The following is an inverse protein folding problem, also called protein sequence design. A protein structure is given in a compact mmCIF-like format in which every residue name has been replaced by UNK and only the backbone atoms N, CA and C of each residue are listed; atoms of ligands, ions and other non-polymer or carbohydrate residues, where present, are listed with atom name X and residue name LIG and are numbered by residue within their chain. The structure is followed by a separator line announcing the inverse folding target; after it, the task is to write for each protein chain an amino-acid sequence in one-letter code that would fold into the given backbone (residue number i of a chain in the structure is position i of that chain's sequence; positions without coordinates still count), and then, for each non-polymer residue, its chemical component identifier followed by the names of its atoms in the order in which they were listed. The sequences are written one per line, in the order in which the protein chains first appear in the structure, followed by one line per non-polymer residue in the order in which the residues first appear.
data_IF_836676325293
#
_entry.id   IF_836676325293
#
_cell.length_a   1.000
_cell.length_b   1.000
_cell.length_c   1.000
_cell.angle_alpha   90.00
_cell.angle_beta   90.00
_cell.angle_gamma   90.00
#
_symmetry.space_group_name_H-M   'P 1'
#
loop_
_entity.id
_entity.type
_entity.pdbx_description
1 polymer ?
#
# COMPACT_ATOMS: atom_id res chain seq x y z
N UNK A 1 -20.59 -30.12 1.47
CA UNK A 1 -21.38 -29.23 0.59
C UNK A 1 -20.77 -27.65 0.08
N UNK A 2 -19.84 -27.94 -1.08
CA UNK A 2 -19.66 -26.72 -1.32
C UNK A 2 -20.77 -25.42 -1.10
N UNK A 3 -20.70 -24.08 -0.37
CA UNK A 3 -21.09 -22.89 0.22
C UNK A 3 -21.56 -22.33 -1.04
N UNK A 4 -20.24 -22.27 -2.41
CA UNK A 4 -20.53 -21.52 -3.59
C UNK A 4 -21.40 -22.29 -4.98
N UNK A 5 -22.00 -23.70 -5.03
CA UNK A 5 -22.08 -24.69 -5.77
C UNK A 5 -23.62 -23.19 -6.88
N UNK A 6 -23.92 -22.29 -6.60
CA UNK A 6 -24.98 -21.93 -7.09
C UNK A 6 -23.57 -20.77 -8.13
N UNK A 7 -22.73 -20.57 -7.68
CA UNK A 7 -21.32 -19.89 -8.58
C UNK A 7 -20.56 -19.81 -9.40
N UNK A 8 -20.45 -19.34 -11.08
CA UNK A 8 -20.13 -20.47 -11.97
C UNK A 8 -18.60 -20.55 -11.90
N UNK A 9 -17.90 -19.90 -10.63
CA UNK A 9 -16.31 -20.04 -10.89
C UNK A 9 -15.91 -20.53 -9.52
N UNK A 10 -14.80 -21.14 -8.78
CA UNK A 10 -14.49 -21.58 -7.60
C UNK A 10 -14.14 -20.35 -6.93
N UNK A 11 -14.16 -20.73 -5.82
CA UNK A 11 -13.90 -19.01 -4.38
C UNK A 11 -13.14 -20.05 -3.30
N UNK A 12 -12.08 -19.62 -2.92
CA UNK A 12 -11.29 -19.11 -1.82
C UNK A 12 -10.22 -19.01 -1.55
N UNK A 13 -9.94 -18.92 -0.73
CA UNK A 13 -8.44 -17.83 -0.32
C UNK A 13 -7.35 -18.33 -1.43
N UNK A 14 -7.75 -19.71 -2.34
CA UNK A 14 -5.99 -20.05 -2.83
C UNK A 14 -6.16 -18.73 -4.16
N UNK A 15 -6.66 -18.18 -4.38
CA UNK A 15 -7.34 -17.10 -5.80
C UNK A 15 -6.52 -15.70 -5.35
N UNK A 16 -6.24 -15.59 -3.81
CA UNK A 16 -6.32 -14.24 -3.17
C UNK A 16 -4.67 -14.22 -3.99
N UNK A 17 -4.03 -13.01 -4.47
CA UNK A 17 -3.05 -12.47 -5.02
C UNK A 17 -3.16 -12.74 -6.50
N UNK A 18 -4.12 -13.59 -7.38
CA UNK A 18 -4.04 -13.04 -8.76
C UNK A 18 -3.88 -12.32 -9.36
N UNK A 19 -3.02 -12.22 -10.23
CA UNK A 19 -3.25 -10.90 -11.22
C UNK A 19 -3.73 -11.07 -12.84
N UNK A 20 -4.79 -10.21 -12.90
CA UNK A 20 -5.02 -10.53 -14.36
C UNK A 20 -4.60 -9.24 -15.07
N UNK A 21 -4.04 -9.50 -16.11
CA UNK A 21 -3.37 -8.31 -16.74
C UNK A 21 -4.63 -7.49 -18.10
N UNK A 22 -4.15 -6.31 -18.54
CA UNK A 22 -5.20 -5.68 -19.18
C UNK A 22 -5.86 -6.42 -20.76
N UNK A 23 -4.63 -7.22 -21.23
CA UNK A 23 -4.70 -8.28 -21.97
C UNK A 23 -5.97 -9.13 -21.88
N UNK A 24 -5.49 -10.02 -20.48
CA UNK A 24 -6.43 -11.20 -20.68
C UNK A 24 -7.84 -10.36 -19.61
N UNK A 25 -8.11 -9.09 -19.34
CA UNK A 25 -9.15 -8.46 -18.61
C UNK A 25 -10.69 -8.57 -19.63
N UNK A 26 -11.84 -8.58 -19.17
CA UNK A 26 -12.97 -8.72 -19.89
C UNK A 26 -12.82 -7.33 -19.55
N UNK A 27 -13.78 -6.71 -18.18
CA UNK A 27 -14.00 -5.51 -18.31
C UNK A 27 -13.20 -5.00 -16.84
N UNK A 28 -12.44 -3.78 -16.72
CA UNK A 28 -12.07 -3.43 -15.65
C UNK A 28 -12.92 -1.85 -14.99
N UNK A 29 -13.12 -1.81 -13.76
CA UNK A 29 -14.09 -0.97 -13.04
C UNK A 29 -13.11 -0.62 -11.71
N UNK A 30 -13.38 0.58 -12.14
CA UNK A 30 -12.59 1.80 -11.41
C UNK A 30 -11.29 2.17 -11.68
N UNK A 31 -10.50 2.20 -11.28
CA UNK A 31 -8.96 2.35 -12.00
C UNK A 31 -8.59 3.90 -12.12
N UNK A 32 -7.30 3.38 -12.25
CA UNK A 32 -6.49 5.51 -12.41
C UNK A 32 -7.14 6.03 -13.55
N UNK A 33 -7.90 5.48 -14.55
CA UNK A 33 -8.02 6.60 -15.44
C UNK A 33 -9.84 6.86 -14.93
N UNK A 34 -10.51 6.63 -14.06
CA UNK A 34 -11.93 6.82 -13.68
C UNK A 34 -11.71 7.21 -12.09
N UNK A 35 -12.38 8.66 -12.46
CA UNK A 35 -11.79 9.96 -11.35
C UNK A 35 -13.10 9.52 -9.88
N UNK A 36 -14.14 9.16 -10.19
CA UNK A 36 -14.99 9.05 -9.01
C UNK A 36 -15.07 7.47 -8.94
N UNK A 37 -15.36 6.90 -7.89
CA UNK A 37 -15.18 5.32 -7.14
C UNK A 37 -15.10 5.22 -5.99
N UNK A 38 -15.97 4.93 -5.37
CA UNK A 38 -16.00 4.33 -3.94
C UNK A 38 -16.61 2.99 -3.65
N UNK A 39 -15.69 3.00 -2.43
CA UNK A 39 -16.30 1.20 -1.82
C UNK A 39 -16.89 1.55 -0.34
N UNK A 40 -18.41 1.87 -0.14
CA UNK A 40 -18.59 2.59 1.45
C UNK A 40 -19.48 0.93 1.71
N UNK A 41 -19.27 1.06 2.97
CA UNK A 41 -20.24 0.24 3.87
C UNK A 41 -20.34 1.23 4.92
N UNK A 42 -22.03 0.55 5.11
CA UNK A 42 -23.15 1.17 6.03
C UNK A 42 -23.35 0.69 7.08
N UNK A 43 -23.24 0.93 8.37
CA UNK A 43 -24.22 -0.07 9.39
C UNK A 43 -25.53 1.04 9.71
N UNK A 44 -26.95 -0.20 9.23
CA UNK A 44 -28.20 0.60 9.19
C UNK A 44 -28.75 -0.24 10.52
N UNK A 45 -30.22 0.37 10.61
CA UNK A 45 -31.05 -0.33 11.26
C UNK A 45 -31.53 -1.62 10.69
N UNK A 46 -31.99 -2.52 11.39
CA UNK A 46 -32.79 -4.36 11.07
C UNK A 46 -33.88 -4.22 10.21
N UNK A 47 -34.62 -3.24 10.34
CA UNK A 47 -35.79 -2.77 9.59
C UNK A 47 -35.35 -1.95 8.18
N UNK A 48 -34.41 -1.84 7.95
CA UNK A 48 -33.75 -1.06 6.58
C UNK A 48 -33.13 -1.62 5.81
N UNK A 49 -32.70 -2.82 5.95
CA UNK A 49 -31.76 -3.46 5.48
C UNK A 49 -32.39 -4.93 4.47
N UNK A 50 -32.79 -5.03 3.23
CA UNK A 50 -33.32 -6.69 3.08
C UNK A 50 -31.81 -7.06 2.53
N UNK A 51 -32.20 -8.47 3.55
CA UNK A 51 -31.15 -9.43 3.71
C UNK A 51 -31.06 -10.37 2.39
N UNK A 52 -29.64 -10.68 1.64
CA UNK A 52 -29.53 -11.33 0.08
C UNK A 52 -30.04 -10.45 -0.49
N UNK A 53 -29.94 -9.07 -0.89
CA UNK A 53 -30.18 -8.23 -2.08
C UNK A 53 -29.41 -7.81 -2.40
N UNK A 54 -29.46 -8.18 -3.76
CA UNK A 54 -28.03 -7.53 -4.43
C UNK A 54 -29.09 -6.75 -5.76
N UNK A 55 -28.61 -5.37 -6.00
CA UNK A 55 -29.22 -4.17 -7.03
C UNK A 55 -27.89 -4.25 -7.81
N UNK A 56 -28.32 -3.97 -8.98
CA UNK A 56 -27.70 -3.12 -10.10
C UNK A 56 -28.00 -2.11 -10.47
N UNK A 57 -27.20 -0.94 -10.61
CA UNK A 57 -28.02 0.18 -10.81
C UNK A 57 -26.72 0.43 -11.94
N UNK A 58 -27.41 0.76 -13.77
CA UNK A 58 -26.20 0.93 -14.82
C UNK A 58 -25.81 -1.02 -15.44
N UNK A 59 -25.05 -0.84 -16.29
CA UNK A 59 -25.01 -1.80 -17.06
C UNK A 59 -24.56 -2.98 -16.46
N UNK A 60 -24.76 -4.06 -16.88
CA UNK A 60 -24.41 -5.57 -15.82
C UNK A 60 -22.94 -5.76 -16.64
N UNK A 61 -21.79 -6.78 -16.01
CA UNK A 61 -21.19 -7.23 -16.72
C UNK A 61 -21.31 -7.99 -17.99
N UNK A 62 -22.17 -8.02 -18.36
CA UNK A 62 -22.44 -9.14 -19.64
C UNK A 62 -23.32 -8.03 -20.98
N UNK A 63 -23.42 -6.37 -20.20
CA UNK A 63 -23.44 -5.35 -20.74
C UNK A 63 -22.68 -4.82 -21.15
N UNK A 64 -21.75 -5.42 -21.10
CA UNK A 64 -20.02 -4.29 -21.14
C UNK A 64 -19.49 -5.08 -22.34
N UNK A 65 -18.78 -4.10 -22.89
CA UNK A 65 -17.24 -4.75 -24.19
C UNK A 65 -16.38 -4.99 -23.51
N UNK A 66 -15.95 -6.03 -24.01
CA UNK A 66 -14.57 -6.87 -23.71
C UNK A 66 -13.64 -5.50 -23.81
N UNK A 67 -12.76 -5.22 -22.81
CA UNK A 67 -11.19 -4.75 -22.72
C UNK A 67 -12.12 -2.87 -21.97
N UNK A 68 -13.66 -3.20 -22.33
CA UNK A 68 -13.46 -1.96 -21.55
C UNK A 68 -13.44 -1.45 -20.36
N UNK A 69 -13.60 -0.05 -19.70
CA UNK A 69 -13.10 -0.08 -18.98
C UNK A 69 -14.72 1.24 -17.71
N UNK A 70 -15.04 1.05 -16.47
CA UNK A 70 -16.44 1.43 -16.34
C UNK A 70 -16.46 2.55 -15.04
N UNK A 71 -16.69 3.39 -14.48
CA UNK A 71 -17.58 3.49 -13.14
C UNK A 71 -17.15 2.15 -12.46
N UNK A 72 -17.10 2.81 -11.10
CA UNK A 72 -17.07 1.77 -9.56
C UNK A 72 -18.04 2.54 -8.95
N UNK A 73 -19.25 1.97 -8.09
CA UNK A 73 -19.58 2.72 -6.74
C UNK A 73 -20.02 1.06 -6.20
N UNK A 74 -19.52 0.81 -5.33
CA UNK A 74 -20.17 -0.63 -4.29
C UNK A 74 -20.45 0.30 -2.71
N UNK A 75 -21.90 -0.10 -2.47
CA UNK A 75 -22.37 -0.23 -1.38
C UNK A 75 -23.05 -1.39 -0.97
N UNK A 76 -22.18 -1.76 0.78
CA UNK A 76 -22.34 -2.78 1.61
C UNK A 76 -23.36 -1.93 2.43
N UNK A 77 -24.62 -2.08 2.40
CA UNK A 77 -25.27 -1.82 4.36
C UNK A 77 -25.59 -2.96 4.88
N UNK A 78 -25.22 -2.97 6.24
CA UNK A 78 -25.06 -4.44 6.99
C UNK A 78 -25.86 -3.93 8.28
N UNK A 79 -26.37 -5.12 8.43
CA UNK A 79 -27.82 -4.88 10.06
C UNK A 79 -26.97 -5.82 10.89
N UNK A 80 -27.50 -5.32 12.16
CA UNK A 80 -27.32 -6.68 13.06
C UNK A 80 -27.88 -6.06 14.59
N UNK A 81 -28.06 -6.66 15.58
CA UNK A 81 -28.43 -6.27 16.87
C UNK A 81 -27.34 -5.67 17.83
N UNK A 82 -26.07 -6.21 17.24
CA UNK A 82 -24.95 -5.80 17.98
C UNK A 82 -24.21 -5.15 17.39
N UNK A 83 -24.03 -4.97 16.00
CA UNK A 83 -23.60 -4.43 14.92
C UNK A 83 -23.20 -2.43 15.24
N UNK A 84 -22.06 -2.51 15.14
CA UNK A 84 -21.45 -1.15 15.66
C UNK A 84 -21.07 -0.55 14.19
N UNK A 85 -21.26 0.53 13.81
CA UNK A 85 -20.62 1.72 12.89
C UNK A 85 -19.36 1.71 12.74
N UNK A 86 -18.76 1.98 14.25
CA UNK A 86 -17.52 1.47 14.30
C UNK A 86 -16.40 0.79 13.09
N UNK A 87 -17.31 -0.71 12.70
CA UNK A 87 -17.10 -2.10 11.96
C UNK A 87 -16.96 -1.30 10.58
N UNK A 88 -17.72 0.04 10.08
CA UNK A 88 -17.63 -0.21 8.73
C UNK A 88 -16.30 -0.04 7.76
N UNK A 89 -15.70 0.69 8.43
CA UNK A 89 -14.19 0.65 7.69
C UNK A 89 -13.46 -1.05 7.58
N UNK A 90 -13.93 -1.59 8.73
CA UNK A 90 -13.61 -3.15 8.87
C UNK A 90 -14.66 -4.04 7.89
N UNK A 91 -15.90 -4.26 7.10
CA UNK A 91 -16.78 -4.39 6.87
C UNK A 91 -15.94 -3.89 4.72
N UNK A 92 -15.32 -2.98 4.94
CA UNK A 92 -15.50 -2.28 3.53
C UNK A 92 -13.92 -3.29 3.14
N UNK A 93 -12.79 -3.17 4.29
CA UNK A 93 -11.83 -3.89 3.94
C UNK A 93 -11.98 -5.52 3.35
N UNK A 94 -13.08 -6.27 3.95
CA UNK A 94 -13.50 -7.46 4.24
C UNK A 94 -14.24 -7.36 3.02
N UNK A 95 -14.34 -6.39 2.32
CA UNK A 95 -14.94 -6.33 0.34
C UNK A 95 -13.72 -6.60 -0.11
N UNK A 96 -12.36 -6.21 0.25
CA UNK A 96 -11.27 -6.68 -0.58
C UNK A 96 -11.12 -7.88 -0.63
N UNK A 97 -11.14 -8.62 0.63
CA UNK A 97 -10.19 -9.97 0.88
C UNK A 97 -11.09 -10.81 0.00
N UNK A 98 -13.07 -10.67 0.38
CA UNK A 98 -13.84 -11.46 -0.44
C UNK A 98 -13.66 -11.54 -1.87
N UNK A 99 -13.36 -10.19 -2.55
CA UNK A 99 -13.75 -10.22 -3.69
C UNK A 99 -12.25 -11.10 -4.60
N UNK A 100 -11.19 -11.01 -3.54
CA UNK A 100 -10.12 -11.86 -4.19
C UNK A 100 -9.94 -13.27 -4.01
N UNK A 101 -11.23 -13.36 -3.23
CA UNK A 101 -11.35 -15.11 -3.69
C UNK A 101 -12.05 -15.56 -4.45
N UNK A 102 -12.69 -15.15 -5.51
CA UNK A 102 -13.10 -14.93 -6.64
C UNK A 102 -12.19 -15.78 -7.75
N UNK A 103 -12.19 -16.92 -8.28
CA UNK A 103 -11.25 -16.90 -9.65
C UNK A 103 -11.17 -16.31 -10.72
N UNK A 104 -10.37 -15.74 -11.23
CA UNK A 104 -10.35 -14.70 -11.98
C UNK A 104 -11.07 -13.69 -11.80
N UNK A 105 -10.86 -12.98 -10.72
CA UNK A 105 -11.37 -11.89 -10.21
C UNK A 105 -9.89 -11.00 -9.66
N UNK A 106 -9.92 -9.59 -9.91
CA UNK A 106 -8.97 -9.23 -9.29
C UNK A 106 -9.45 -7.58 -8.39
N UNK A 107 -9.08 -7.68 -7.75
CA UNK A 107 -9.98 -6.62 -6.26
C UNK A 107 -8.72 -5.63 -5.63
N UNK A 108 -8.71 -4.40 -5.75
CA UNK A 108 -8.14 -3.39 -4.98
C UNK A 108 -8.74 -2.48 -4.47
N UNK A 109 -8.32 -2.30 -3.05
CA UNK A 109 -9.44 -1.03 -2.71
C UNK A 109 -8.12 -0.74 -1.48
N UNK A 110 -7.86 0.89 -1.81
CA UNK A 110 -7.01 1.78 -0.65
C UNK A 110 -8.21 3.08 -0.83
N UNK A 111 -9.10 2.74 -0.53
CA UNK A 111 -10.19 3.90 -0.13
C UNK A 111 -10.37 5.04 -1.63
N UNK A 112 -9.24 5.73 -1.96
CA UNK A 112 -9.42 6.51 -3.18
C UNK A 112 -8.65 5.73 -4.14
N UNK A 113 -8.12 4.54 -4.20
CA UNK A 113 -7.74 3.58 -5.30
C UNK A 113 -8.68 2.61 -5.58
N UNK A 114 -9.64 2.32 -6.46
CA UNK A 114 -10.15 1.20 -6.19
C UNK A 114 -10.26 0.70 -7.68
N UNK A 115 -9.91 -0.30 -7.93
CA UNK A 115 -9.37 -1.23 -8.87
C UNK A 115 -10.08 -2.55 -9.13
N UNK A 116 -11.22 -2.91 -9.68
CA UNK A 116 -11.54 -4.38 -10.14
C UNK A 116 -11.15 -4.83 -11.95
N UNK A 117 -10.70 -6.03 -11.69
CA UNK A 117 -10.82 -6.76 -13.42
C UNK A 117 -11.59 -8.17 -13.15
N UNK A 118 -12.35 -7.95 -14.27
CA UNK A 118 -12.52 -9.62 -14.57
C UNK A 118 -12.00 -10.36 -15.41
N UNK A 119 -11.52 -11.32 -15.16
CA UNK A 119 -10.61 -12.10 -16.83
C UNK A 119 -11.54 -12.88 -17.76
N UNK A 120 -10.68 -12.53 -18.48
CA UNK A 120 -11.66 -13.19 -19.83
C UNK A 120 -12.03 -15.08 -19.62
N UNK A 121 -11.67 -15.66 -19.03
CA UNK A 121 -11.55 -17.04 -18.82
C UNK A 121 -12.86 -17.37 -17.91
N UNK A 122 -12.36 -16.52 -16.47
CA UNK A 122 -14.38 -16.10 -15.99
C UNK A 122 -15.56 -15.60 -16.18
N UNK A 123 -15.23 -15.06 -17.21
CA UNK A 123 -16.35 -14.75 -18.15
C UNK A 123 -16.78 -15.34 -18.88
N UNK A 124 -16.08 -16.55 -19.07
CA UNK A 124 -16.79 -17.47 -20.21
C UNK A 124 -17.03 -18.50 -19.74
N UNK A 125 -16.29 -18.97 -18.37
CA UNK A 125 -17.49 -19.82 -17.33
C UNK A 125 -18.24 -19.58 -16.93
N UNK A 126 -18.98 -18.29 -17.18
CA UNK A 126 -20.32 -17.48 -16.97
C UNK A 126 -20.16 -16.72 -15.58
N UNK A 127 -19.14 -16.01 -15.22
CA UNK A 127 -19.06 -15.05 -14.10
C UNK A 127 -19.39 -13.87 -14.94
N UNK A 128 -20.34 -13.21 -15.30
CA UNK A 128 -20.71 -12.70 -16.24
C UNK A 128 -21.85 -12.06 -15.52
N UNK A 129 -22.27 -11.51 -14.31
CA UNK A 129 -23.27 -11.00 -13.43
C UNK A 129 -22.71 -10.27 -12.12
N UNK A 130 -22.63 -8.87 -11.64
CA UNK A 130 -22.74 -9.02 -10.04
C UNK A 130 -23.55 -9.78 -9.40
N UNK A 131 -24.53 -9.74 -9.99
CA UNK A 131 -25.24 -10.92 -8.71
C UNK A 131 -24.75 -11.93 -8.31
N UNK A 132 -23.80 -12.87 -9.21
CA UNK A 132 -22.92 -13.88 -8.67
C UNK A 132 -21.81 -13.42 -7.39
N UNK A 133 -20.93 -12.15 -7.75
CA UNK A 133 -20.42 -11.35 -7.27
C UNK A 133 -20.76 -10.82 -5.59
N UNK A 134 -21.99 -10.39 -5.72
CA UNK A 134 -22.90 -10.07 -5.03
C UNK A 134 -23.27 -11.56 -3.81
N UNK A 135 -23.72 -12.11 -4.53
CA UNK A 135 -23.87 -13.68 -3.60
C UNK A 135 -22.68 -14.06 -3.04
N UNK A 136 -21.75 -14.15 -3.66
CA UNK A 136 -20.35 -14.53 -3.15
C UNK A 136 -20.14 -13.25 -1.47
N UNK A 137 -20.08 -11.82 -1.60
CA UNK A 137 -19.96 -11.44 -0.91
C UNK A 137 -20.91 -11.60 0.46
N UNK A 138 -22.24 -11.69 0.07
CA UNK A 138 -23.47 -12.46 1.12
C UNK A 138 -23.19 -13.46 1.85
N UNK A 139 -22.46 -14.47 1.14
CA UNK A 139 -22.08 -15.52 1.82
C UNK A 139 -20.86 -15.59 2.60
N UNK A 140 -20.57 -14.60 2.42
CA UNK A 140 -18.76 -14.81 3.04
C UNK A 140 -19.03 -13.64 4.34
N UNK A 141 -19.56 -12.60 3.94
CA UNK A 141 -19.95 -11.92 5.44
C UNK A 141 -21.00 -12.54 5.91
N UNK A 142 -21.95 -13.66 5.96
CA UNK A 142 -22.68 -13.80 6.79
C UNK A 142 -22.14 -15.03 7.50
N UNK A 143 -21.07 -15.89 6.70
CA UNK A 143 -19.92 -17.00 7.47
C UNK A 143 -19.16 -16.58 8.25
N UNK A 144 -18.35 -15.58 7.91
CA UNK A 144 -17.11 -14.64 8.22
C UNK A 144 -17.45 -13.58 9.78
N UNK A 145 -18.68 -13.14 9.23
CA UNK A 145 -19.09 -12.04 10.33
C UNK A 145 -20.54 -12.39 10.77
N UNK A 146 -20.69 -13.27 11.40
CA UNK A 146 -22.10 -13.94 12.48
C UNK A 146 -22.64 -12.56 12.98
N UNK A 147 -21.81 -11.23 13.27
CA UNK A 147 -22.64 -10.47 13.95
C UNK A 147 -23.81 -9.45 12.75
N UNK A 148 -23.30 -9.84 11.68
CA UNK A 148 -23.91 -9.00 10.79
C UNK A 148 -25.30 -10.49 10.49
N UNK A 149 -26.39 -9.92 10.86
CA UNK A 149 -27.77 -10.34 10.32
C UNK A 149 -28.24 -10.57 9.47
N UNK A 150 -28.31 -9.08 8.79
CA UNK A 150 -28.47 -8.84 7.35
C UNK A 150 -27.23 -7.93 6.22
N UNK A 151 -27.49 -8.75 5.54
CA UNK A 151 -26.69 -7.47 4.49
C UNK A 151 -27.14 -7.17 3.22
N UNK A 152 -27.23 -6.63 2.49
CA UNK A 152 -27.55 -5.75 0.82
C UNK A 152 -26.32 -5.43 0.11
N UNK A 153 -26.42 -5.53 -0.93
CA UNK A 153 -25.02 -4.91 -1.90
C UNK A 153 -25.79 -4.48 -2.97
N UNK A 154 -25.05 -3.15 -3.21
CA UNK A 154 -25.24 -2.40 -4.33
C UNK A 154 -24.63 -2.33 -5.28
N UNK A 155 -24.26 -2.68 -6.45
CA UNK A 155 -23.58 -2.22 -7.61
C UNK A 155 -23.80 -1.33 -8.32
N UNK A 156 -22.93 -0.13 -8.64
CA UNK A 156 -23.36 1.51 -9.08
C UNK A 156 -22.14 1.35 -10.34
N UNK A 157 -22.33 1.07 -11.66
CA UNK A 157 -21.84 1.07 -12.80
C UNK A 157 -22.54 2.37 -13.66
N UNK A 158 -23.29 2.56 -13.50
CA UNK A 158 -24.14 4.07 -13.97
C UNK A 158 -23.01 5.40 -13.60
N UNK A 159 -22.53 6.37 -15.10
CA UNK A 159 -21.48 7.25 -14.56
C UNK A 159 -22.27 8.62 -13.52
N UNK A 160 -23.42 8.45 -14.03
CA UNK A 160 -23.89 9.63 -13.44
C UNK A 160 -24.12 9.39 -11.82
N UNK A 161 -25.04 8.10 -11.73
CA UNK A 161 -25.12 7.49 -10.09
C UNK A 161 -24.00 7.51 -9.33
N UNK A 162 -22.91 7.30 -10.10
CA UNK A 162 -21.58 6.95 -9.41
C UNK A 162 -21.35 8.28 -8.47
N UNK A 163 -21.06 9.51 -9.64
CA UNK A 163 -20.84 11.00 -9.47
C UNK A 163 -21.91 11.56 -8.21
N UNK A 164 -23.42 11.25 -8.59
CA UNK A 164 -24.05 11.54 -7.59
C UNK A 164 -23.93 11.41 -6.10
N UNK A 165 -23.59 10.07 -6.11
CA UNK A 165 -22.75 9.44 -4.70
C UNK A 165 -21.52 10.04 -3.95
N UNK A 166 -20.73 10.03 -4.94
CA UNK A 166 -19.17 10.50 -4.72
C UNK A 166 -19.02 11.10 -3.54
N UNK A 167 -19.38 12.18 -3.64
CA UNK A 167 -19.51 13.25 -2.40
C UNK A 167 -20.19 12.82 -0.82
N UNK A 168 -21.14 11.90 -1.41
CA UNK A 168 -21.62 11.36 0.12
C UNK A 168 -20.52 10.14 0.54
N UNK A 169 -19.94 9.84 0.22
CA UNK A 169 -18.80 9.11 0.35
C UNK A 169 -17.47 9.43 0.67
N UNK A 170 -17.06 10.12 -0.12
CA UNK A 170 -16.02 11.08 0.96
C UNK A 170 -16.14 11.68 2.18
N UNK A 171 -17.42 12.00 1.95
CA UNK A 171 -17.68 12.86 3.36
C UNK A 171 -17.80 11.90 4.21
N UNK A 172 -18.22 10.71 4.02
CA UNK A 172 -18.45 9.28 4.93
C UNK A 172 -17.00 9.18 5.63
N UNK A 173 -16.17 8.87 4.41
CA UNK A 173 -14.88 8.60 4.68
C UNK A 173 -14.09 9.69 5.74
N UNK A 174 -14.13 11.23 5.38
CA UNK A 174 -13.48 12.40 5.97
C UNK A 174 -14.10 12.16 8.05
N UNK A 175 -15.30 12.21 7.59
CA UNK A 175 -16.15 11.51 9.31
C UNK A 175 -15.64 10.86 10.17
N UNK A 176 -15.09 9.70 9.68
CA UNK A 176 -15.03 8.69 10.56
C UNK A 176 -13.39 9.43 10.51
N UNK A 177 -12.53 9.63 9.73
CA UNK A 177 -11.06 10.03 10.07
C UNK A 177 -10.82 11.23 10.74
N UNK A 178 -11.93 11.98 10.79
CA UNK A 178 -11.70 13.14 11.58
C UNK A 178 -11.97 12.96 13.24
N UNK A 179 -12.89 11.60 13.19
CA UNK A 179 -13.03 11.22 14.94
C UNK A 179 -11.50 10.91 15.43
N UNK A 180 -10.77 10.19 14.71
CA UNK A 180 -9.03 9.98 15.37
C UNK A 180 -8.53 11.01 15.86
N UNK A 181 -8.78 11.96 14.55
CA UNK A 181 -7.38 12.84 14.58
C UNK A 181 -7.49 13.90 15.81
N UNK A 182 -8.07 14.07 16.69
CA UNK A 182 -8.09 14.54 17.76
C UNK A 182 -7.39 13.73 19.23
N UNK A 183 -7.32 12.31 18.71
CA UNK A 183 -6.36 11.46 19.90
C UNK A 183 -4.75 11.49 19.44
N UNK A 184 -3.80 11.34 20.75
CA UNK A 184 -2.42 10.77 20.95
C UNK A 184 -2.34 9.57 21.16
N UNK A 185 -1.26 9.31 20.54
CA UNK A 185 -1.05 7.40 20.53
C UNK A 185 -0.62 7.84 22.12
N UNK A 186 0.03 8.58 22.78
CA UNK A 186 0.50 8.71 23.99
C UNK A 186 -0.70 8.53 25.49
N UNK A 187 -2.38 8.84 24.60
CA UNK A 187 -3.08 9.29 25.52
C UNK A 187 -4.03 7.78 25.67
N UNK A 188 -3.43 6.51 24.80
CA UNK A 188 -4.63 5.19 24.71
C UNK A 188 -3.33 4.24 25.34
N UNK A 189 -4.01 3.36 26.17
CA UNK A 189 -3.29 2.49 26.51
C UNK A 189 -3.41 1.00 25.66
N UNK A 190 -3.98 0.91 24.79
CA UNK A 190 -4.30 -0.19 23.89
C UNK A 190 -3.87 0.49 22.22
N UNK A 191 -3.18 -0.14 21.51
CA UNK A 191 -3.23 -0.08 19.74
C UNK A 191 -3.89 -1.30 19.61
N UNK A 192 -3.79 -1.65 18.10
CA UNK A 192 -4.46 -2.61 17.31
C UNK A 192 -3.38 -3.49 16.43
N UNK A 193 -3.38 -4.43 16.30
CA UNK A 193 -3.12 -4.99 14.93
C UNK A 193 -4.21 -5.75 14.49
N UNK A 194 -3.47 -5.81 12.68
CA UNK A 194 -4.41 -6.17 11.61
C UNK A 194 -3.85 -7.09 10.65
N UNK A 195 -4.13 -8.44 10.50
CA UNK A 195 -3.03 -9.59 9.72
C UNK A 195 -4.02 -9.86 8.57
N UNK A 196 -4.99 -9.18 8.03
CA UNK A 196 -5.92 -9.71 6.77
C UNK A 196 -4.96 -10.13 5.90
N UNK A 197 -3.61 -9.16 5.63
CA UNK A 197 -2.86 -9.11 4.33
C UNK A 197 -1.95 -10.47 4.92
N UNK A 198 -1.70 -11.35 6.10
CA UNK A 198 -0.55 -12.25 6.04
C UNK A 198 -1.28 -13.72 4.79
N UNK A 199 -2.05 -13.64 4.39
CA UNK A 199 -2.20 -14.46 3.54
C UNK A 199 -0.74 -14.54 1.97
N UNK A 200 -0.30 -13.44 2.12
CA UNK A 200 0.36 -12.90 0.71
C UNK A 200 1.39 -12.26 1.24
N UNK A 201 1.62 -11.85 2.53
CA UNK A 201 2.47 -10.74 2.69
C UNK A 201 2.35 -11.44 4.40
N UNK A 202 3.34 -13.12 4.92
CA UNK A 202 3.48 -13.21 6.08
C UNK A 202 3.98 -12.40 7.11
N UNK A 203 4.96 -11.79 7.25
CA UNK A 203 5.81 -11.20 8.17
C UNK A 203 5.16 -9.70 8.02
N UNK A 204 4.17 -9.32 7.64
CA UNK A 204 3.33 -8.32 7.50
C UNK A 204 2.17 -8.32 8.62
N UNK A 205 1.93 -7.29 9.85
CA UNK A 205 1.79 -6.90 11.29
C UNK A 205 1.03 -5.65 10.61
N UNK A 206 -0.06 -5.15 10.16
CA UNK A 206 -0.29 -3.68 10.48
C UNK A 206 -0.63 -3.42 11.61
N UNK A 207 0.50 -2.01 11.94
CA UNK A 207 -0.18 -1.62 13.84
C UNK A 207 -0.39 -0.19 13.24
N UNK A 208 -1.63 -0.29 14.06
CA UNK A 208 -2.86 1.40 14.22
C UNK A 208 -3.09 1.73 15.54
N UNK A 209 -2.71 3.01 15.38
CA UNK A 209 -2.60 3.69 16.73
C UNK A 209 -3.68 4.71 16.04
N UNK A 210 -3.93 5.73 16.89
CA UNK A 210 -5.00 7.15 16.98
C UNK A 210 -4.39 8.05 15.52
N UNK A 211 -2.58 8.17 15.86
CA UNK A 211 -2.13 9.00 14.51
C UNK A 211 -1.07 7.85 13.75
N UNK A 212 -1.80 6.78 13.91
CA UNK A 212 -1.48 5.80 12.09
C UNK A 212 -2.67 4.53 11.99
N UNK A 213 -2.98 5.30 10.74
CA UNK A 213 -4.44 4.22 10.49
C UNK A 213 -3.55 2.93 9.68
N UNK A 214 -4.19 1.87 9.47
CA UNK A 214 -3.92 0.63 8.82
C UNK A 214 -3.33 1.59 7.16
N UNK A 215 -2.02 1.00 6.71
CA UNK A 215 -1.61 1.25 5.62
C UNK A 215 -2.68 1.67 4.01
N UNK A 216 -3.54 0.70 4.58
CA UNK A 216 -4.39 0.48 3.33
C UNK A 216 -5.72 1.74 3.38
N UNK A 217 -5.28 2.20 4.89
CA UNK A 217 -6.67 3.79 5.13
C UNK A 217 -7.87 3.19 5.17
N UNK A 218 -8.21 1.69 5.63
CA UNK A 218 -9.41 1.49 5.68
C UNK A 218 -9.72 1.31 7.15
N UNK A 219 -8.83 0.76 8.14
CA UNK A 219 -8.88 0.49 9.54
C UNK A 219 -8.20 1.76 10.18
N UNK A 220 -9.14 2.52 11.57
CA UNK A 220 -8.72 3.41 12.01
C UNK A 220 -8.53 2.51 13.04
N UNK A 221 -8.12 3.45 14.51
CA UNK A 221 -8.15 2.98 15.59
C UNK A 221 -9.68 2.60 16.40
N UNK A 222 -10.68 3.27 16.38
CA UNK A 222 -12.00 3.03 16.67
C UNK A 222 -12.19 2.22 15.78
N UNK A 223 -12.04 1.45 14.28
CA UNK A 223 -12.59 0.00 13.88
C UNK A 223 -11.61 -1.01 14.43
N UNK A 224 -10.36 -0.78 15.05
CA UNK A 224 -9.81 -1.95 15.47
C UNK A 224 -10.22 -2.23 16.53
N UNK A 225 -10.60 -1.07 17.50
CA UNK A 225 -11.34 -1.37 19.03
C UNK A 225 -12.43 -2.23 18.73
N UNK A 226 -13.65 -1.63 17.90
CA UNK A 226 -14.56 -2.21 18.09
C UNK A 226 -14.78 -3.77 17.70
N UNK A 227 -13.88 -3.77 16.56
CA UNK A 227 -13.30 -5.38 16.01
C UNK A 227 -12.86 -6.26 17.04
N UNK A 228 -11.68 -5.89 17.74
CA UNK A 228 -11.38 -6.81 18.60
C UNK A 228 -12.51 -6.87 20.74
N UNK A 229 -13.03 -5.60 20.14
CA UNK A 229 -14.03 -6.48 21.24
C UNK A 229 -14.77 -7.33 21.20
N UNK A 230 -15.71 -7.52 19.62
CA UNK A 230 -16.35 -8.18 18.69
C UNK A 230 -15.52 -9.74 19.29
N UNK A 231 -14.11 -9.52 18.46
CA UNK A 231 -14.10 -11.05 18.14
C UNK A 231 -12.29 -11.14 18.81
N UNK A 232 -11.94 -10.98 19.95
CA UNK A 232 -10.83 -10.85 20.25
C UNK A 232 -9.37 -11.83 19.80
N UNK A 233 -9.87 -12.14 19.03
CA UNK A 233 -8.92 -13.84 18.84
C UNK A 233 -8.88 -13.79 17.20
N UNK A 234 -9.84 -12.77 16.60
CA UNK A 234 -9.34 -12.28 14.69
C UNK A 234 -8.68 -11.94 14.68
N UNK A 235 -8.70 -11.30 13.17
CA UNK A 235 -7.32 -10.74 12.71
C UNK A 235 -7.40 -9.20 13.03
N UNK A 236 -8.09 -9.16 13.47
CA UNK A 236 -8.14 -7.83 13.72
C UNK A 236 -7.72 -7.53 15.56
N UNK A 237 -7.03 -7.51 16.10
CA UNK A 237 -6.90 -7.67 17.36
C UNK A 237 -6.27 -6.29 18.07
N UNK A 238 -6.08 -6.96 19.88
CA UNK A 238 -5.73 -5.27 20.90
C UNK A 238 -4.51 -5.60 21.11
N UNK A 239 -3.30 -4.90 21.04
CA UNK A 239 -2.31 -5.15 21.41
C UNK A 239 -2.16 -4.12 22.49
N UNK A 240 -1.78 -4.03 23.85
CA UNK A 240 -1.33 -3.64 24.96
C UNK A 240 -0.29 -2.29 24.48
N UNK A 241 -0.16 -1.32 24.98
CA UNK A 241 0.66 -0.41 24.52
C UNK A 241 1.79 -0.43 25.00
N UNK A 242 2.21 -1.34 26.07
CA UNK A 242 3.12 -1.36 27.07
C UNK A 242 4.33 0.06 26.76
N UNK A 243 5.47 -0.38 27.52
CA UNK A 243 6.66 0.75 27.78
C UNK A 243 7.06 1.62 26.63
N UNK A 244 6.85 2.78 26.75
CA UNK A 244 7.56 3.26 25.44
C UNK A 244 9.26 3.46 25.82
N UNK A 245 9.95 3.06 24.80
CA UNK A 245 11.18 2.58 24.93
C UNK A 245 11.90 3.69 24.19
N UNK A 246 11.54 4.31 22.61
CA UNK A 246 12.14 5.03 22.34
C UNK A 246 10.95 6.34 21.56
N UNK A 247 10.62 7.27 22.16
CA UNK A 247 9.38 8.47 21.64
C UNK A 247 9.74 8.66 20.32
N UNK A 248 10.81 8.90 20.29
CA UNK A 248 11.61 9.75 19.12
C UNK A 248 11.04 8.90 17.55
N UNK A 249 11.19 7.28 17.89
CA UNK A 249 11.37 6.93 16.74
C UNK A 249 9.76 6.31 16.89
N UNK A 250 8.91 5.93 18.15
CA UNK A 250 7.50 5.19 18.42
C UNK A 250 7.87 3.94 18.54
N UNK A 251 8.83 3.57 19.56
CA UNK A 251 9.05 1.87 19.59
C UNK A 251 7.96 2.06 20.87
N UNK A 252 7.30 0.64 21.13
CA UNK A 252 6.75 0.40 22.24
C UNK A 252 6.72 -0.80 22.77
N UNK A 253 6.97 -1.20 23.70
CA UNK A 253 7.10 -3.14 24.49
C UNK A 253 6.01 -3.73 23.42
N UNK A 254 5.11 -3.43 23.74
CA UNK A 254 3.86 -4.43 23.61
C UNK A 254 3.89 -4.59 22.01
N UNK A 255 3.92 -3.33 21.39
CA UNK A 255 4.13 -3.56 19.58
C UNK A 255 5.13 -4.71 19.52
N UNK A 256 6.28 -4.40 20.16
CA UNK A 256 7.73 -5.68 19.53
C UNK A 256 6.85 -6.64 19.87
N UNK A 257 6.51 -7.10 20.89
CA UNK A 257 6.19 -8.24 21.60
C UNK A 257 4.97 -9.21 20.14
N UNK A 258 3.67 -8.29 20.08
CA UNK A 258 2.72 -8.34 19.22
C UNK A 258 2.91 -8.48 17.60
N UNK A 259 4.08 -7.98 17.31
CA UNK A 259 4.99 -8.24 15.80
C UNK A 259 5.58 -9.70 15.67
N UNK A 260 6.44 -9.42 16.67
CA UNK A 260 7.10 -10.95 17.18
C UNK A 260 6.44 -12.14 17.22
N UNK A 261 5.59 -12.15 17.87
CA UNK A 261 4.18 -13.79 17.88
C UNK A 261 3.44 -13.70 17.09
N UNK A 262 3.20 -12.66 16.06
CA UNK A 262 2.47 -12.64 14.84
C UNK A 262 3.15 -13.01 13.34
N UNK A 263 4.50 -12.54 13.83
CA UNK A 263 5.24 -13.12 12.54
C UNK A 263 6.16 -14.35 12.89
N UNK A 264 5.51 -15.12 13.81
CA UNK A 264 7.03 -16.01 14.46
C UNK A 264 7.86 -15.75 14.66
N UNK A 265 8.85 -14.53 14.87
CA UNK A 265 9.81 -13.98 15.00
C UNK A 265 10.52 -13.45 13.81
N UNK A 266 10.25 -13.67 12.70
CA UNK A 266 10.75 -12.96 11.88
C UNK A 266 10.52 -11.66 11.88
N UNK A 267 9.83 -10.44 12.20
CA UNK A 267 9.81 -8.99 12.81
C UNK A 267 9.87 -9.13 14.33
N UNK A 268 10.72 -8.87 15.28
CA UNK A 268 10.83 -8.66 16.25
C UNK A 268 11.00 -6.97 16.87
N UNK A 269 11.20 -6.19 16.23
CA UNK A 269 11.26 -4.26 16.67
C UNK A 269 10.88 -3.84 15.69
N UNK A 270 9.66 -3.01 15.75
CA UNK A 270 9.15 -2.14 15.12
C UNK A 270 9.41 -0.32 15.38
N UNK A 271 9.41 0.20 14.37
CA UNK A 271 9.69 2.05 14.83
C UNK A 271 8.45 3.15 14.13
N UNK A 272 7.53 2.90 14.75
CA UNK A 272 6.20 3.54 13.83
C UNK A 272 6.50 4.90 13.04
N UNK A 273 7.29 5.81 13.50
CA UNK A 273 7.72 7.18 12.96
C UNK A 273 9.03 7.27 11.93
N UNK A 274 8.87 6.56 11.61
CA UNK A 274 10.37 6.60 10.83
C UNK A 274 10.68 5.08 9.96
N UNK A 275 11.38 5.60 8.59
CA UNK A 275 11.51 5.10 7.43
C UNK A 275 12.63 4.20 7.64
N UNK A 276 13.57 4.03 9.16
CA UNK A 276 15.01 3.74 8.97
C UNK A 276 15.18 2.75 9.89
N UNK A 277 15.99 1.90 10.14
CA UNK A 277 16.48 0.59 10.84
C UNK A 277 14.86 -0.59 10.72
N UNK A 278 13.95 -0.38 11.98
CA UNK A 278 12.98 -1.16 12.24
C UNK A 278 11.74 -0.18 11.74
N UNK A 279 11.70 -0.16 10.21
CA UNK A 279 10.75 0.94 9.81
C UNK A 279 9.14 -0.34 10.22
N UNK A 280 8.26 0.64 10.30
CA UNK A 280 6.62 -0.39 9.78
C UNK A 280 6.49 -1.51 8.45
N UNK A 281 6.23 -2.12 8.76
CA UNK A 281 6.10 -3.41 7.74
C UNK A 281 4.96 -2.65 6.85
N UNK A 282 4.68 -3.48 5.31
CA UNK A 282 4.03 -3.16 4.28
C UNK A 282 3.76 -4.90 3.62
N UNK A 283 2.19 -4.66 3.22
CA UNK A 283 1.90 -5.88 2.42
C UNK A 283 1.68 -5.38 1.18
N UNK A 284 1.72 -4.04 0.55
CA UNK A 284 1.68 -3.73 -0.93
C UNK A 284 0.06 -3.57 -1.15
N UNK A 285 -0.95 -3.18 0.30
CA UNK A 285 -2.15 -2.62 -0.24
C UNK A 285 -2.10 -1.38 1.17
N UNK A 286 -0.54 -0.27 0.55
CA UNK A 286 -0.72 1.15 1.02
C UNK A 286 -1.67 2.23 -0.05
N UNK A 287 -1.87 2.94 0.64
CA UNK A 287 -2.89 4.08 -0.59
C UNK A 287 -1.58 5.05 -0.67
N UNK A 288 -0.25 5.26 0.09
CA UNK A 288 0.57 5.84 -0.53
C UNK A 288 2.00 5.24 -0.08
N UNK A 289 3.08 5.97 -0.83
CA UNK A 289 4.76 5.39 -0.27
C UNK A 289 5.88 6.35 -0.32
N UNK A 290 6.39 6.53 1.03
CA UNK A 290 7.39 7.78 1.22
C UNK A 290 9.02 6.60 0.67
N UNK A 291 9.24 6.92 -0.24
CA UNK A 291 10.73 6.41 -0.42
C UNK A 291 12.01 7.62 -0.57
N UNK A 292 13.30 7.27 0.16
CA UNK A 292 14.53 7.90 0.24
C UNK A 292 15.16 8.33 -0.97
N UNK A 293 15.58 9.36 -0.90
CA UNK A 293 16.53 10.16 -2.46
C UNK A 293 17.58 10.49 -1.35
N UNK A 294 18.48 9.87 -1.63
CA UNK A 294 20.17 9.81 -1.19
C UNK A 294 20.53 11.06 -1.63
N UNK A 295 20.29 11.35 -2.87
CA UNK A 295 21.51 12.41 -3.44
C UNK A 295 20.33 14.18 -3.18
N UNK A 296 20.03 14.27 -2.18
CA UNK A 296 19.01 15.18 -1.47
C UNK A 296 18.74 15.15 -0.06
N UNK A 297 19.29 14.24 0.42
CA UNK A 297 18.84 13.56 1.69
C UNK A 297 17.47 13.76 2.21
N UNK A 298 16.41 13.12 1.32
CA UNK A 298 14.89 13.46 1.48
C UNK A 298 14.32 12.95 1.15
N UNK A 299 12.79 12.85 0.57
CA UNK A 299 11.97 11.94 1.02
C UNK A 299 10.71 12.38 -0.40
N UNK A 300 10.70 11.28 -1.23
CA UNK A 300 9.83 11.53 -2.36
C UNK A 300 8.35 10.80 -2.16
N UNK A 301 7.18 11.10 -2.20
CA UNK A 301 5.60 10.38 -1.53
C UNK A 301 5.24 10.37 -3.11
N UNK A 302 4.40 9.17 -3.38
CA UNK A 302 3.37 8.60 -4.87
C UNK A 302 2.59 8.08 -3.89
N UNK A 303 1.47 7.98 -4.52
CA UNK A 303 0.13 7.63 -4.40
C UNK A 303 -0.22 6.52 -5.00
N UNK A 304 -1.09 5.30 -5.21
CA UNK A 304 -1.10 3.84 -5.70
C UNK A 304 -1.44 4.56 -7.33
N UNK A 305 -2.05 5.37 -7.26
CA UNK A 305 -2.39 5.80 -8.82
C UNK A 305 -1.41 6.69 -9.66
N UNK A 306 -0.20 7.12 -9.51
CA UNK A 306 0.79 7.31 -9.96
C UNK A 306 1.23 6.39 -10.79
N UNK A 307 1.24 6.96 -12.32
CA UNK A 307 1.85 6.07 -13.32
C UNK A 307 3.28 6.85 -13.98
N UNK A 308 3.77 7.84 -13.66
CA UNK A 308 5.24 8.05 -14.10
C UNK A 308 6.21 7.19 -13.49
N UNK A 309 6.81 8.49 -13.60
CA UNK A 309 8.63 7.75 -13.46
C UNK A 309 9.13 8.86 -11.86
N UNK A 310 9.31 8.41 -10.86
CA UNK A 310 9.96 9.13 -9.86
C UNK A 310 10.75 10.48 -10.26
N UNK A 311 10.97 11.31 -9.68
CA UNK A 311 12.15 12.35 -9.93
C UNK A 311 13.26 11.66 -9.91
N UNK A 312 13.52 11.02 -9.08
CA UNK A 312 14.90 9.88 -9.38
C UNK A 312 14.92 8.67 -10.38
N UNK A 313 13.66 8.72 -10.82
CA UNK A 313 13.77 7.88 -11.93
C UNK A 313 13.06 6.50 -11.60
N UNK A 314 12.50 6.49 -10.37
CA UNK A 314 12.10 4.62 -10.07
C UNK A 314 10.54 4.97 -10.53
N UNK A 315 10.06 3.67 -11.13
CA UNK A 315 8.69 3.61 -11.83
C UNK A 315 8.32 3.09 -10.49
N UNK A 316 6.71 3.49 -10.32
CA UNK A 316 6.45 2.76 -9.41
C UNK A 316 5.83 1.40 -8.84
N UNK A 317 6.13 0.38 -9.94
CA UNK A 317 6.39 -1.13 -9.52
C UNK A 317 7.40 -1.19 -8.74
N UNK A 318 9.04 -0.49 -8.94
CA UNK A 318 9.74 -0.84 -8.10
C UNK A 318 9.68 -0.36 -6.56
N UNK A 319 9.06 0.77 -6.28
CA UNK A 319 8.71 1.47 -5.16
C UNK A 319 7.42 0.34 -4.82
N UNK A 320 6.87 0.01 -5.44
CA UNK A 320 5.82 -1.20 -4.89
C UNK A 320 6.51 -2.32 -3.84
N UNK A 321 7.25 -3.28 -5.17
CA UNK A 321 8.31 -4.25 -5.14
C UNK A 321 9.11 -4.05 -3.45
N UNK A 322 9.56 -2.70 -3.28
CA UNK A 322 10.45 -2.57 -2.38
C UNK A 322 9.92 -2.23 -1.18
N UNK A 323 8.59 -2.10 -1.13
CA UNK A 323 8.00 -1.67 0.62
C UNK A 323 6.82 -3.05 0.51
N UNK A 324 6.60 -3.86 -0.22
CA UNK A 324 5.96 -4.60 -0.17
C UNK A 324 6.22 -6.20 0.91
N UNK A 325 5.25 -6.98 0.68
CA UNK A 325 5.53 -8.91 1.42
C UNK A 325 6.47 -8.63 2.80
N UNK A 326 6.11 -7.75 3.76
CA UNK A 326 5.87 -7.91 4.91
C UNK A 326 7.30 -7.62 5.64
N UNK A 327 8.31 -7.28 4.65
CA UNK A 327 9.47 -6.96 4.65
C UNK A 327 9.65 -5.14 5.58
N UNK A 328 11.01 -5.31 6.64
CA UNK A 328 11.37 -3.97 6.90
C UNK A 328 12.58 -3.63 6.09
N UNK A 329 12.58 -2.46 4.78
CA UNK A 329 13.54 -1.91 4.02
C UNK A 329 13.09 -0.69 4.53
N UNK A 330 14.90 -0.08 4.71
CA UNK A 330 15.30 1.09 5.05
C UNK A 330 15.14 2.42 3.78
N UNK A 331 14.65 3.20 4.19
CA UNK A 331 14.70 4.70 3.15
C UNK A 331 12.89 4.21 2.49
N UNK A 332 11.97 2.88 2.43
CA UNK A 332 10.60 2.57 2.18
C UNK A 332 10.15 2.88 2.92
N UNK A 333 8.98 3.26 2.98
CA UNK A 333 7.21 3.44 3.61
C UNK A 333 5.80 3.35 3.23
N UNK A 334 5.35 1.99 3.38
CA UNK A 334 3.92 2.20 2.94
C UNK A 334 2.97 2.68 4.00
N UNK A 335 2.07 3.59 3.60
CA UNK A 335 1.05 4.54 4.22
C UNK A 335 -0.18 4.74 4.27
N UNK A 336 -0.97 5.22 4.97
CA UNK A 336 -2.39 5.64 4.74
C UNK A 336 -2.20 6.98 4.17
N UNK A 337 -3.01 7.80 4.01
CA UNK A 337 -2.95 9.14 3.47
C UNK A 337 -3.47 10.30 4.83
N UNK A 338 -4.02 8.88 6.05
CA UNK A 338 -4.59 9.46 7.06
C UNK A 338 -3.02 9.78 8.23
N UNK A 339 -2.08 8.85 7.92
CA UNK A 339 -1.08 8.76 8.62
C UNK A 339 0.10 10.35 8.14
N UNK A 340 0.11 10.83 6.74
CA UNK A 340 0.45 11.82 6.32
C UNK A 340 -0.07 12.78 7.15
N UNK A 341 -1.37 13.11 7.15
CA UNK A 341 -1.60 14.04 7.99
C UNK A 341 -1.94 13.98 9.47
N UNK A 342 -0.75 13.39 10.11
CA UNK A 342 -0.96 13.53 11.49
C UNK A 342 0.79 14.26 11.91
N UNK A 343 0.73 14.38 13.08
CA UNK A 343 1.96 14.56 13.46
C UNK A 343 3.33 13.87 13.90
N UNK A 344 3.17 12.73 13.08
CA UNK A 344 3.72 11.96 13.85
C UNK A 344 4.55 11.18 12.41
N UNK A 345 4.08 11.90 11.29
CA UNK A 345 4.00 11.11 9.64
C UNK A 345 5.96 11.72 9.81
N UNK A 346 6.78 10.15 10.21
CA UNK A 346 8.22 10.17 9.72
C UNK A 346 8.49 11.26 10.80
N UNK A 347 8.15 11.52 11.94
CA UNK A 347 8.31 12.74 12.87
C UNK A 347 10.19 12.01 13.25
N UNK A 348 10.35 11.21 13.24
CA UNK A 348 12.32 10.66 13.72
C UNK A 348 13.11 11.34 12.63
N UNK A 349 12.23 10.84 11.08
CA UNK A 349 13.24 11.79 10.01
C UNK A 349 13.20 13.17 9.91
N UNK A 350 12.34 14.02 10.25
CA UNK A 350 12.14 15.20 10.21
C UNK A 350 10.63 15.33 9.46
N UNK A 351 10.00 14.60 9.21
CA UNK A 351 8.35 14.65 9.10
C UNK A 351 8.63 15.51 7.66
N UNK A 352 7.54 16.75 7.18
CA UNK A 352 7.29 17.20 5.95
C UNK A 352 8.35 18.30 5.87
N UNK A 353 9.71 18.50 6.73
CA UNK A 353 10.53 19.22 6.48
C UNK A 353 11.40 18.48 5.65
N UNK A 354 11.64 17.44 5.34
CA UNK A 354 12.46 16.60 4.83
C UNK A 354 11.47 15.59 3.44
N UNK A 355 10.43 16.26 3.32
CA UNK A 355 10.08 15.51 2.09
C UNK A 355 10.08 16.85 0.86
N UNK A 356 10.85 16.52 -0.27
CA UNK A 356 11.17 16.79 -1.25
C UNK A 356 10.09 16.80 -2.44
N UNK A 357 9.71 15.95 -2.32
CA UNK A 357 9.05 15.79 -3.61
C UNK A 357 7.80 14.98 -3.87
N UNK A 358 7.01 15.30 -4.34
CA UNK A 358 5.21 14.68 -4.51
C UNK A 358 4.38 15.00 -5.72
N UNK A 359 3.64 14.14 -6.18
CA UNK A 359 2.67 14.32 -7.23
C UNK A 359 1.50 15.08 -6.74
N UNK A 360 0.80 15.95 -7.64
CA UNK A 360 0.40 16.95 -7.60
C UNK A 360 -1.12 16.55 -6.84
N UNK A 361 -1.21 15.79 -7.42
CA UNK A 361 -2.68 14.97 -6.26
C UNK A 361 -2.74 14.31 -5.18
N UNK A 362 -1.25 13.91 -4.69
CA UNK A 362 -0.97 13.64 -3.61
C UNK A 362 -0.80 15.10 -2.53
N UNK A 363 -0.50 16.04 -3.47
CA UNK A 363 -0.04 17.61 -2.81
C UNK A 363 -1.34 18.07 -2.16
N UNK A 364 -2.17 18.61 -3.14
CA UNK A 364 -3.72 18.60 -2.90
C UNK A 364 -4.74 17.82 -1.90
N UNK A 365 -4.30 16.61 -1.70
CA UNK A 365 -5.09 15.92 -0.63
C UNK A 365 -4.53 15.96 0.84
N UNK A 366 -3.38 16.27 1.14
CA UNK A 366 -2.82 16.63 2.34
C UNK A 366 -2.46 17.93 2.57
N UNK A 367 -3.02 19.09 1.76
CA UNK A 367 -1.85 20.20 1.89
C UNK A 367 -2.30 20.69 2.95
N UNK A 368 -3.29 20.53 3.97
CA UNK A 368 -3.90 21.69 4.70
C UNK A 368 -3.30 20.82 6.21
N UNK A 369 -2.70 19.75 5.72
CA UNK A 369 -1.41 19.15 7.14
C UNK A 369 0.10 19.62 6.90
N UNK A 370 0.34 19.95 5.62
CA UNK A 370 2.14 20.38 5.66
C UNK A 370 1.90 21.54 6.21
N UNK A 371 3.29 21.68 7.07
CA UNK A 371 3.40 23.10 7.28
C UNK A 371 3.46 24.37 6.08
N UNK A 372 2.71 25.41 6.13
CA UNK A 372 2.45 26.40 5.91
C UNK A 372 3.95 27.26 5.14
N UNK A 373 4.54 26.90 5.78
CA UNK A 373 6.22 27.40 5.75
C UNK A 373 7.00 26.74 4.73
N UNK A 374 6.68 25.45 4.10
CA UNK A 374 7.30 24.22 3.25
C UNK A 374 6.62 23.73 2.68
N UNK A 375 5.24 23.86 2.55
CA UNK A 375 4.26 23.32 1.48
C UNK A 375 4.81 24.11 -0.12
N UNK A 376 5.23 25.46 -0.41
CA UNK A 376 5.54 26.08 -1.17
C UNK A 376 6.97 25.51 -1.82
N UNK A 377 7.79 25.23 -0.93
CA UNK A 377 9.01 24.52 -1.40
C UNK A 377 9.23 22.81 -1.37
N UNK A 378 7.92 22.21 -1.58
CA UNK A 378 7.98 21.02 -1.57
C UNK A 378 7.54 21.02 -3.53
N UNK A 379 8.66 20.50 -4.58
CA UNK A 379 7.97 21.01 -5.62
C UNK A 379 7.08 19.32 -5.93
N UNK A 380 6.60 19.64 -7.15
CA UNK A 380 5.43 18.22 -7.83
C UNK A 380 6.11 17.74 -8.93
N UNK A 381 5.94 17.20 -9.88
CA UNK A 381 6.17 16.69 -11.27
C UNK A 381 6.05 17.58 -12.29
N UNK A 382 5.23 18.79 -11.76
CA UNK A 382 5.40 19.68 -12.61
C UNK A 382 6.65 20.95 -12.57
N UNK A 383 6.73 20.71 -11.72
CA UNK A 383 7.96 22.20 -11.13
C UNK A 383 9.63 21.07 -11.30
N UNK A 384 9.55 19.90 -10.84
CA UNK A 384 10.56 18.95 -10.87
C UNK A 384 10.59 17.36 -11.45
N UNK A 385 11.06 17.32 -12.79
CA UNK A 385 11.58 15.88 -13.13
C UNK A 385 12.14 15.06 -13.58
N UNK A 386 13.53 15.66 -12.62
CA UNK A 386 14.75 14.59 -12.37
C UNK A 386 15.60 15.03 -11.32
N UNK A 387 16.42 15.02 -10.85
CA UNK A 387 17.10 15.03 -9.76
C UNK A 387 17.89 16.36 -9.91
N UNK A 388 18.28 17.03 -10.95
CA UNK A 388 19.04 18.19 -10.95
C UNK A 388 17.96 19.63 -11.41
N UNK A 389 17.09 19.55 -11.27
CA UNK A 389 15.82 20.12 -11.21
C UNK A 389 15.10 20.26 -10.19
N UNK A 390 15.06 18.88 -9.45
CA UNK A 390 14.94 18.76 -7.70
C UNK A 390 15.81 19.70 -7.13
N UNK A 391 16.91 19.35 -7.32
CA UNK A 391 17.83 20.34 -6.53
C UNK A 391 18.07 21.56 -6.78
N UNK A 392 17.57 22.19 -7.41
CA UNK A 392 18.12 23.54 -8.27
C UNK A 392 17.05 24.09 -7.78
N UNK A 393 15.58 23.74 -7.43
CA UNK A 393 14.19 24.05 -7.15
C UNK A 393 14.17 23.98 -5.09
N UNK A 394 14.93 23.51 -4.71
CA UNK A 394 15.15 23.10 -3.32
C UNK A 394 15.92 24.32 -2.68
N UNK A 395 16.85 24.24 -3.89
CA UNK A 395 18.36 25.52 -3.15
C UNK A 395 17.39 27.00 -3.49
N UNK A 396 16.43 26.76 -4.77
CA UNK A 396 15.76 28.48 -5.00
C UNK A 396 14.95 28.75 -3.81
N UNK A 397 14.04 27.96 -3.64
CA UNK A 397 13.16 27.63 -2.35
C UNK A 397 13.36 27.95 -0.80
N UNK A 398 14.71 27.86 -0.81
CA UNK A 398 15.19 27.32 0.38
C UNK A 398 14.54 26.37 1.36
N UNK A 399 14.55 25.05 1.08
CA UNK A 399 13.87 23.97 1.24
C UNK A 399 14.74 23.55 2.31
N UNK A 400 14.25 23.23 3.90
CA UNK A 400 14.78 23.12 5.21
C UNK A 400 15.64 21.70 4.64
N UNK A 401 15.67 20.79 3.81
CA UNK A 401 16.88 19.91 3.35
C UNK A 401 17.91 19.90 3.31
N UNK A 402 18.16 21.52 2.30
CA UNK A 402 19.02 21.93 1.91
C UNK A 402 20.42 22.42 2.89
N UNK A 403 19.83 22.65 4.15
CA UNK A 403 20.52 22.86 5.07
C UNK A 403 21.42 21.21 6.07
N UNK A 404 20.93 20.74 5.64
CA UNK A 404 20.91 18.99 5.53
C UNK A 404 22.50 18.11 4.70
N UNK A 405 22.57 19.63 3.48
CA UNK A 405 23.82 18.85 2.40
C UNK A 405 24.93 19.21 2.98
N UNK A 406 25.47 18.55 3.08
CA UNK A 406 26.80 18.55 3.26
C UNK A 406 27.63 19.65 2.57
N UNK A 407 28.52 20.71 2.96
CA UNK A 407 28.89 21.46 1.62
C UNK A 407 30.19 19.88 1.07
N UNK A 408 29.74 20.00 -0.57
CA UNK A 408 30.94 19.17 -1.47
C UNK A 408 32.62 20.07 -0.88
N UNK A 409 33.28 19.70 -0.10
CA UNK A 409 34.45 19.89 -0.05
C UNK A 409 34.91 20.31 -1.63
N UNK A 410 35.35 21.19 -2.28
CA UNK A 410 35.93 21.51 -3.34
C UNK A 410 37.18 20.53 -4.19
N UNK A 411 36.58 19.45 -4.89
CA UNK A 411 37.42 18.49 -5.58
C UNK A 411 38.39 18.87 -5.49
N UNK A 412 39.93 18.34 -4.68
CA UNK A 412 40.96 19.27 -4.91
C UNK A 412 41.74 19.09 -6.49
N UNK A 413 42.00 20.34 -6.90
CA UNK A 413 42.23 20.74 -8.34
C UNK A 413 43.60 19.47 -8.32
N UNK A 414 43.50 18.12 -9.06
CA UNK A 414 44.28 17.44 -9.32
C UNK A 414 45.68 18.51 -10.13
N UNK A 415 46.90 19.11 -9.62
CA UNK A 415 47.77 19.63 -9.92
C UNK A 415 48.30 18.04 -11.74
N UNK A 416 48.18 18.33 -12.77
CA UNK A 416 48.91 17.33 -13.65
C UNK A 416 50.22 17.39 -13.32
N UNK A 417 51.05 16.43 -12.63
CA UNK A 417 52.46 16.40 -12.23
C UNK A 417 52.48 15.37 -14.00
N UNK A 418 54.11 15.76 -14.05
CA UNK A 418 54.35 15.58 -15.92
C UNK A 418 54.35 13.90 -15.73
N UNK A 419 54.03 13.69 -16.72
CA UNK A 419 54.05 11.90 -17.20
C UNK A 419 55.46 11.39 -17.50
N UNK A 420 56.46 10.57 -16.50
CA UNK A 420 57.35 10.05 -16.59
C UNK A 420 57.11 8.84 -16.61
N UNK A 421 57.20 8.33 -18.24
CA UNK A 421 57.14 6.84 -18.89
C UNK A 421 58.27 5.69 -17.82
N UNK A 422 57.96 5.36 -17.21
CA UNK A 422 58.30 4.06 -16.35
C UNK A 422 57.52 2.87 -17.05
N UNK A 423 58.23 1.72 -17.60
CA UNK A 423 57.81 0.38 -17.64
C UNK A 423 57.65 -0.53 -16.87
N UNK A 424 56.44 -0.95 -16.64
CA UNK A 424 56.49 -1.84 -15.73
C UNK A 424 55.42 -3.07 -16.29
N UNK A 425 56.48 -4.05 -16.20
CA UNK A 425 56.24 -5.37 -16.89
C UNK A 425 54.57 -6.14 -15.78
N UNK A 426 54.14 -6.92 -16.53
CA UNK A 426 52.52 -7.16 -16.23
C UNK A 426 52.66 -8.27 -15.75
N UNK A 427 51.55 -8.09 -14.37
CA UNK A 427 50.72 -9.13 -14.09
C UNK A 427 49.39 -9.11 -14.41
N UNK A 428 49.17 -9.99 -15.24
CA UNK A 428 47.60 -10.06 -16.23
C UNK A 428 46.81 -10.76 -15.05
N UNK A 429 45.62 -9.67 -14.81
CA UNK A 429 44.89 -10.23 -13.78
C UNK A 429 43.74 -10.73 -15.37
N UNK A 430 42.81 -11.74 -14.52
CA UNK A 430 42.14 -12.18 -15.74
C UNK A 430 40.69 -11.33 -15.57
N UNK A 431 40.54 -10.83 -17.03
CA UNK A 431 39.54 -9.94 -17.07
C UNK A 431 37.87 -11.08 -17.60
N UNK A 432 37.15 -11.05 -16.37
CA UNK A 432 35.73 -11.37 -16.14
C UNK A 432 35.22 -10.57 -17.25
N UNK A 433 34.56 -11.80 -18.47
CA UNK A 433 33.94 -11.09 -19.32
C UNK A 433 31.99 -11.20 -18.71
N UNK A 434 31.45 -10.46 -19.14
CA UNK A 434 29.95 -10.28 -18.61
C UNK A 434 28.80 -11.68 -18.87
N UNK A 435 29.55 -12.43 -18.61
CA UNK A 435 28.69 -14.17 -19.30
C UNK A 435 28.52 -15.16 -17.89
N UNK A 436 29.46 -14.29 -16.88
CA UNK A 436 29.49 -15.48 -15.66
C UNK A 436 28.81 -15.02 -14.28
N UNK A 437 27.96 -13.84 -14.59
CA UNK A 437 26.96 -13.32 -13.28
C UNK A 437 26.05 -13.97 -13.13
N UNK A 438 25.69 -15.10 -11.58
CA UNK A 438 24.23 -15.88 -11.50
C UNK A 438 23.13 -15.00 -11.42
N UNK A 439 22.08 -15.71 -12.16
CA UNK A 439 20.36 -15.20 -12.19
C UNK A 439 20.03 -15.76 -11.02
N UNK A 440 19.68 -14.37 -9.82
CA UNK A 440 19.29 -14.57 -8.99
C UNK A 440 17.99 -14.98 -8.93
N UNK A 441 17.29 -16.25 -7.99
CA UNK A 441 16.10 -16.70 -8.14
C UNK A 441 14.94 -15.44 -7.84
N UNK A 442 14.26 -15.50 -8.68
CA UNK A 442 13.05 -14.31 -8.88
C UNK A 442 13.40 -13.26 -10.03
N UNK A 443 14.02 -14.08 -11.19
CA UNK A 443 13.85 -13.41 -12.63
C UNK A 443 13.99 -12.22 -12.22
N UNK A 444 15.69 -11.47 -11.94
CA UNK A 444 16.09 -10.13 -12.02
C UNK A 444 17.03 -10.19 -12.64
N UNK A 445 17.74 -9.48 -13.31
CA UNK A 445 18.88 -9.06 -14.63
C UNK A 445 19.54 -7.63 -14.16
N UNK A 446 20.53 -8.40 -13.03
CA UNK A 446 21.07 -6.83 -13.10
C UNK A 446 22.55 -6.61 -13.96
N UNK A 447 22.11 -5.64 -14.91
CA UNK A 447 22.98 -5.23 -16.08
C UNK A 447 24.45 -3.97 -15.25
N UNK A 448 24.81 -3.67 -14.94
CA UNK A 448 25.89 -2.86 -14.17
C UNK A 448 26.79 -2.91 -15.41
N UNK A 449 26.38 -1.39 -16.69
CA UNK A 449 27.31 -0.95 -17.04
C UNK A 449 27.94 0.43 -16.68
N UNK A 450 29.29 0.75 -16.50
CA UNK A 450 30.15 1.63 -16.48
C UNK A 450 29.83 2.18 -14.61
N UNK A 451 29.21 0.91 -13.72
CA UNK A 451 28.90 1.21 -12.16
C UNK A 451 30.12 1.10 -11.51
N UNK A 452 30.65 1.97 -10.48
CA UNK A 452 31.12 1.55 -9.77
C UNK A 452 30.95 0.74 -7.97
N UNK A 453 30.86 0.19 -7.55
CA UNK A 453 30.61 -0.71 -6.47
C UNK A 453 31.66 -0.42 -5.08
N UNK A 454 30.64 0.26 -3.85
CA UNK A 454 31.55 0.63 -3.14
C UNK A 454 30.75 -0.03 -1.96
N UNK A 455 30.84 -1.71 -1.15
CA UNK A 455 30.95 -2.06 -0.32
C UNK A 455 31.77 -2.83 0.44
N UNK A 456 31.63 -2.72 1.75
CA UNK A 456 32.19 -3.10 2.23
C UNK A 456 32.52 -5.09 2.43
N UNK A 457 31.70 -5.38 1.96
CA UNK A 457 31.98 -6.71 1.72
C UNK A 457 30.88 -7.32 0.64
N UNK A 458 31.56 -7.80 -0.63
CA UNK A 458 30.54 -8.84 -1.15
C UNK A 458 30.61 -10.20 -1.45
N UNK A 459 29.36 -11.00 -1.04
CA UNK A 459 29.31 -12.28 -0.50
C UNK A 459 28.89 -12.82 -2.78
N UNK A 460 30.01 -13.39 -3.42
CA UNK A 460 29.31 -14.22 -4.47
C UNK A 460 29.28 -15.38 -4.57
N UNK A 461 28.32 -16.13 -4.48
CA UNK A 461 27.70 -17.52 -4.11
C UNK A 461 27.25 -18.05 -5.46
N UNK A 462 28.23 -19.52 -5.78
CA UNK A 462 27.36 -20.11 -7.25
C UNK A 462 26.65 -20.89 -6.88
N UNK A 463 25.71 -20.97 -7.52
CA UNK A 463 24.49 -22.30 -7.37
C UNK A 463 25.14 -23.27 -8.41
N UNK A 464 25.43 -24.37 -8.19
CA UNK A 464 25.34 -25.63 -9.27
C UNK A 464 23.91 -26.17 -9.50
N UNK A 465 23.44 -25.91 -10.60
CA UNK A 465 22.25 -27.07 -10.90
C UNK A 465 22.67 -28.25 -11.11
N UNK A 466 21.82 -28.61 -10.17
CA UNK A 466 22.03 -30.08 -10.03
C UNK A 466 20.62 -30.92 -11.07
N UNK A 467 20.63 -30.72 -12.68
CA UNK A 467 20.46 -30.85 -13.40
C UNK A 467 20.83 -31.82 -14.58
N UNK A 468 21.99 -32.23 -14.57
CA UNK A 468 22.60 -32.38 -15.41
C UNK A 468 23.12 -34.03 -15.24
N UNK A 469 23.16 -34.53 -14.64
CA UNK A 469 23.45 -35.82 -14.40
C UNK A 469 21.86 -36.69 -14.57
N UNK A 470 21.28 -36.94 -15.35
CA UNK A 470 20.52 -38.90 -15.93
C UNK A 470 20.15 -38.35 -17.56
N UNK A 471 21.02 -38.95 -18.34
CA UNK A 471 21.36 -39.78 -19.08
C UNK A 471 21.52 -40.98 -18.76
#
# INVERSE_FOLDING_TARGET
MSMFKDIPVDVGVIYEGERIRRNDMQVELGGPTVKEKFELAKVRPLDAVEDGKVTIIGPDIKDMKEGSISPLGILVEAAGSTLDQQLEGVIERRIHGYLNYIEGFMHLNQRYDIWMRLGKKAFQKGLNSFEYIGKVLYKLFKSELPIIEKVQITFITDPAKVKELYPEAMQAYETRDAKARGLKDEEVDKFYGCVLCQSFAPSHVCVITPQRYSNCGAISWFDGRASAQIDPKGPVFAIERGELINAEKGEFSGINEAVKKRTLGEVNKVWLYTAFDHPHTSCGCFEAVAFYIPEVDGFGLVNRSFKGVTVNGLPFSTLADSTAGGRQIDGFHGMSVEYMRSTKFLAADGGWNRVVWLPKEVKERVKDFIPKDVIDKIPTEENAQNLDALKDFLKEKNHPVVARWKEEAPAPVQETAPVTEAQAEGTMMPVMTASTLPIMAGGFRIILKDAKIYANKVIIKTVKDEKSERR
#
